data_IF_545488218771
#
_entry.id   IF_545488218771
#
_cell.length_a   1.000
_cell.length_b   1.000
_cell.length_c   1.000
_cell.angle_alpha   90.00
_cell.angle_beta   90.00
_cell.angle_gamma   90.00
#
_symmetry.space_group_name_H-M   'P 1'
#
loop_
_entity.id
_entity.type
_entity.pdbx_description
1 polymer ?
#
# COMPACT_ATOMS: atom_id res chain seq x y z
N UNK A 1 15.38 -1.23 29.66
CA UNK A 1 16.04 -0.47 28.21
C UNK A 1 16.49 -1.47 27.52
N UNK A 2 15.89 -1.92 25.85
CA UNK A 2 16.68 -2.37 24.87
C UNK A 2 17.94 -2.05 24.92
N UNK A 3 18.60 -3.13 24.55
CA UNK A 3 19.77 -2.58 24.40
C UNK A 3 20.30 -1.83 23.25
N UNK A 4 21.14 -1.37 23.40
CA UNK A 4 21.40 -0.64 21.68
C UNK A 4 21.58 -1.67 20.34
N UNK A 5 22.35 -2.86 20.47
CA UNK A 5 22.64 -3.57 19.75
C UNK A 5 21.12 -4.34 19.12
N UNK A 6 20.27 -4.68 20.30
CA UNK A 6 19.12 -5.68 19.95
C UNK A 6 18.27 -4.57 19.03
N UNK A 7 17.82 -3.08 18.95
CA UNK A 7 17.66 -2.16 18.16
C UNK A 7 18.09 -2.41 16.52
N UNK A 8 19.67 -2.44 16.57
CA UNK A 8 20.43 -2.46 15.13
C UNK A 8 19.84 -3.79 14.68
N UNK A 9 20.02 -5.18 15.88
CA UNK A 9 19.58 -6.17 15.39
C UNK A 9 18.20 -6.55 14.76
N UNK A 10 17.36 -5.70 15.44
CA UNK A 10 15.70 -5.71 15.09
C UNK A 10 15.71 -4.83 13.71
N UNK A 11 16.26 -3.68 13.73
CA UNK A 11 16.38 -3.13 12.58
C UNK A 11 16.72 -3.65 11.43
N UNK A 12 18.09 -4.24 11.29
CA UNK A 12 18.84 -4.86 10.46
C UNK A 12 17.89 -6.36 9.95
N UNK A 13 17.20 -7.03 10.52
CA UNK A 13 15.86 -8.10 10.38
C UNK A 13 15.54 -7.70 9.93
N UNK A 14 14.52 -6.70 10.28
CA UNK A 14 13.40 -6.22 9.03
C UNK A 14 13.80 -5.37 8.01
N UNK A 15 14.83 -4.45 7.39
CA UNK A 15 15.42 -4.34 6.51
C UNK A 15 16.00 -5.57 5.79
N UNK A 16 16.37 -6.58 5.92
CA UNK A 16 16.89 -8.14 5.41
C UNK A 16 15.35 -9.07 5.23
N UNK A 17 14.38 -8.86 5.27
CA UNK A 17 12.77 -9.38 5.78
C UNK A 17 12.57 -8.37 4.53
N UNK A 18 12.74 -7.44 4.02
CA UNK A 18 11.87 -6.38 3.30
C UNK A 18 12.38 -6.33 1.85
N UNK A 19 13.96 -6.65 1.60
CA UNK A 19 15.02 -6.93 0.75
C UNK A 19 14.90 -8.44 0.34
N UNK A 20 14.62 -9.26 1.19
CA UNK A 20 14.08 -10.85 0.87
C UNK A 20 12.92 -10.78 0.08
N UNK A 21 11.93 -10.29 0.81
CA UNK A 21 10.65 -10.17 -0.03
C UNK A 21 10.27 -9.59 -1.24
N UNK A 22 11.32 -8.66 -1.71
CA UNK A 22 11.74 -7.68 -2.65
C UNK A 22 12.06 -8.69 -4.06
N UNK A 23 13.37 -9.19 -3.61
CA UNK A 23 13.87 -10.38 -4.44
C UNK A 23 12.83 -11.52 -4.68
N UNK A 24 12.35 -12.20 -3.53
CA UNK A 24 11.66 -13.26 -4.14
C UNK A 24 10.62 -13.20 -4.67
N UNK A 25 9.98 -11.79 -4.77
CA UNK A 25 9.20 -10.99 -5.72
C UNK A 25 9.34 -10.95 -7.38
N UNK A 26 10.71 -10.70 -7.47
CA UNK A 26 11.11 -10.66 -8.55
C UNK A 26 11.35 -11.97 -9.23
N UNK A 27 11.77 -12.45 -8.38
CA UNK A 27 12.06 -13.96 -8.90
C UNK A 27 10.91 -14.95 -9.56
N UNK A 28 9.87 -14.52 -8.33
CA UNK A 28 8.55 -15.15 -8.10
C UNK A 28 7.28 -14.84 -8.88
N UNK A 29 7.64 -13.36 -9.91
CA UNK A 29 6.65 -12.56 -10.52
C UNK A 29 5.33 -12.02 -9.60
N UNK A 30 5.17 -12.45 -8.47
CA UNK A 30 4.56 -12.27 -7.07
C UNK A 30 4.85 -10.64 -6.91
N UNK A 31 3.41 -9.73 -6.61
CA UNK A 31 4.38 -8.59 -5.62
C UNK A 31 4.50 -8.90 -4.42
N UNK A 32 5.62 -7.56 -4.26
CA UNK A 32 6.21 -7.87 -3.02
C UNK A 32 5.44 -7.78 -1.49
N UNK A 33 4.42 -7.11 -1.94
CA UNK A 33 3.69 -7.01 -0.48
C UNK A 33 2.30 -7.74 0.08
N UNK A 34 2.43 -9.09 -0.97
CA UNK A 34 1.70 -10.49 -1.00
C UNK A 34 2.68 -11.22 0.08
N UNK A 35 4.10 -10.90 -0.72
CA UNK A 35 5.24 -12.00 -0.08
C UNK A 35 5.01 -11.37 1.48
N UNK A 36 5.15 -10.29 1.78
CA UNK A 36 5.85 -9.62 3.04
C UNK A 36 4.60 -9.62 3.97
N UNK A 37 3.21 -9.47 3.52
CA UNK A 37 1.48 -9.72 4.39
C UNK A 37 2.18 -11.42 4.91
N UNK A 38 2.79 -12.13 3.96
CA UNK A 38 2.14 -13.78 3.81
C UNK A 38 3.76 -13.99 5.16
N UNK A 39 4.87 -13.97 4.79
CA UNK A 39 6.26 -13.79 5.36
C UNK A 39 5.81 -13.08 7.40
N UNK A 40 5.10 -12.06 7.36
CA UNK A 40 4.60 -11.41 8.83
C UNK A 40 4.03 -12.29 9.09
N UNK A 41 2.89 -12.83 8.53
CA UNK A 41 1.48 -13.59 8.98
C UNK A 41 2.53 -15.12 9.90
N UNK A 42 3.41 -15.72 9.05
CA UNK A 42 3.90 -17.03 9.39
C UNK A 42 4.90 -16.51 10.33
N UNK A 43 5.60 -15.63 10.57
CA UNK A 43 6.49 -15.08 11.55
C UNK A 43 6.15 -15.17 12.84
N UNK A 44 4.65 -14.46 12.92
CA UNK A 44 3.90 -13.64 14.28
C UNK A 44 3.22 -15.31 14.47
N UNK A 45 2.18 -16.22 13.72
CA UNK A 45 1.10 -17.26 13.98
C UNK A 45 1.75 -18.54 14.11
N UNK A 46 2.55 -19.42 13.06
CA UNK A 46 3.52 -20.49 13.47
C UNK A 46 4.93 -20.14 14.36
N UNK A 47 5.93 -19.07 14.21
CA UNK A 47 6.45 -19.06 14.85
C UNK A 47 6.84 -18.63 15.97
N UNK A 48 5.39 -17.88 16.44
CA UNK A 48 5.75 -17.03 17.59
C UNK A 48 6.99 -16.49 18.64
N UNK A 49 7.74 -16.00 17.21
CA UNK A 49 9.00 -15.69 17.55
C UNK A 49 8.88 -13.40 18.28
N UNK A 50 7.96 -13.39 17.73
CA UNK A 50 7.47 -12.05 18.52
C UNK A 50 6.25 -11.67 18.41
N UNK A 51 6.06 -10.75 19.63
CA UNK A 51 5.05 -10.67 20.06
C UNK A 51 4.68 -9.30 19.66
N UNK A 52 3.13 -9.00 19.60
CA UNK A 52 2.99 -7.18 18.46
C UNK A 52 2.63 -6.64 19.98
N UNK A 53 2.41 -6.92 21.13
CA UNK A 53 2.35 -6.53 22.18
C UNK A 53 3.00 -5.43 22.29
N UNK A 54 4.20 -5.32 22.24
CA UNK A 54 5.16 -3.76 22.15
C UNK A 54 5.14 -3.15 21.05
N UNK A 55 4.80 -3.45 19.65
CA UNK A 55 4.55 -3.24 18.59
C UNK A 55 3.49 -2.27 18.58
N UNK A 56 2.27 -2.66 19.08
CA UNK A 56 1.51 -1.30 19.01
C UNK A 56 1.48 -0.36 18.98
N UNK A 57 1.76 -0.11 20.16
CA UNK A 57 1.94 1.30 20.28
C UNK A 57 3.20 2.06 19.35
N UNK A 58 3.85 1.32 18.97
CA UNK A 58 4.50 2.21 17.82
C UNK A 58 4.74 2.19 16.67
N UNK A 59 3.43 1.13 16.37
CA UNK A 59 3.48 0.93 15.02
C UNK A 59 2.65 2.30 14.48
N UNK A 60 1.57 2.47 14.86
CA UNK A 60 1.38 4.48 14.28
C UNK A 60 1.91 5.17 13.81
N UNK A 61 3.09 5.49 14.89
CA UNK A 61 4.09 6.07 14.31
C UNK A 61 5.38 5.98 13.19
N UNK A 62 5.90 4.82 12.95
CA UNK A 62 6.19 3.79 12.33
C UNK A 62 5.69 4.55 10.76
N UNK A 63 4.25 3.65 10.81
CA UNK A 63 3.19 4.13 9.84
C UNK A 63 3.20 5.12 9.39
N UNK A 64 2.75 6.14 10.13
CA UNK A 64 2.80 7.54 9.79
C UNK A 64 4.53 7.96 9.07
N UNK A 65 5.15 7.62 10.16
CA UNK A 65 6.70 7.90 9.05
C UNK A 65 7.12 7.59 8.15
N UNK A 66 6.49 6.04 7.45
CA UNK A 66 6.68 5.75 6.42
C UNK A 66 5.88 6.50 5.01
N UNK A 67 4.76 6.25 5.35
CA UNK A 67 3.69 6.68 4.92
C UNK A 67 4.13 8.86 4.45
N UNK A 68 4.90 9.30 5.17
CA UNK A 68 5.59 10.42 5.30
C UNK A 68 6.75 10.59 3.95
N UNK A 69 7.12 9.24 4.16
CA UNK A 69 8.61 9.63 3.29
C UNK A 69 7.95 9.36 2.15
N UNK A 70 7.53 7.59 1.90
CA UNK A 70 6.57 7.06 0.35
C UNK A 70 6.05 8.68 0.10
N UNK A 71 5.11 9.60 0.28
CA UNK A 71 4.53 10.06 0.08
C UNK A 71 5.50 11.38 -0.42
N UNK A 72 6.12 11.94 0.20
CA UNK A 72 7.42 12.68 -0.11
C UNK A 72 8.17 12.16 -1.24
N UNK A 73 8.71 11.02 -1.27
CA UNK A 73 9.07 10.36 -2.22
C UNK A 73 8.06 10.92 -3.68
N UNK A 74 7.13 10.60 -3.65
CA UNK A 74 6.03 10.52 -4.79
C UNK A 74 5.89 11.97 -5.23
N UNK A 75 5.87 12.38 -4.12
CA UNK A 75 5.38 14.24 -4.49
C UNK A 75 6.60 14.87 -4.91
N UNK A 76 8.02 14.59 -4.77
CA UNK A 76 9.52 14.90 -5.50
C UNK A 76 9.48 14.89 -6.45
N UNK A 77 8.74 13.53 -7.35
CA UNK A 77 8.70 12.72 -8.74
C UNK A 77 8.04 13.56 -9.67
N UNK A 78 6.69 14.07 -8.77
CA UNK A 78 5.24 14.71 -9.70
C UNK A 78 5.97 16.25 -10.06
N UNK A 79 6.01 16.24 -11.58
CA UNK A 79 6.21 17.28 -12.03
C UNK A 79 4.82 18.38 -12.18
N UNK A 80 4.80 19.13 -11.18
CA UNK A 80 3.29 19.54 -11.07
C UNK A 80 2.94 20.65 -11.77
N UNK A 81 4.02 21.24 -12.81
CA UNK A 81 3.72 22.18 -13.91
C UNK A 81 3.02 21.48 -15.24
N UNK A 82 3.62 20.42 -15.14
CA UNK A 82 2.86 19.36 -16.20
C UNK A 82 1.75 18.75 -15.61
N UNK A 83 1.64 18.67 -14.75
CA UNK A 83 0.57 17.83 -14.46
C UNK A 83 -0.92 19.13 -14.51
N UNK A 84 -0.67 19.94 -14.05
CA UNK A 84 -1.28 21.52 -14.23
C UNK A 84 -1.70 21.68 -14.91
N UNK A 85 -0.92 21.32 -15.97
CA UNK A 85 -1.53 22.32 -17.25
C UNK A 85 -1.83 20.94 -18.95
N UNK A 86 -1.77 19.91 -18.51
CA UNK A 86 -1.51 18.92 -19.51
C UNK A 86 -2.95 18.23 -18.82
N UNK A 87 -3.32 17.91 -17.63
CA UNK A 87 -3.69 16.51 -16.95
C UNK A 87 -5.36 17.13 -16.66
N UNK A 88 -6.13 17.94 -16.71
CA UNK A 88 -7.18 18.18 -16.20
C UNK A 88 -8.21 17.44 -16.58
N UNK A 89 -7.87 16.85 -17.69
CA UNK A 89 -9.24 15.59 -17.84
C UNK A 89 -8.85 14.32 -17.26
N UNK A 90 -7.56 14.22 -17.33
CA UNK A 90 -6.96 12.98 -16.49
C UNK A 90 -7.45 13.20 -14.58
N UNK A 91 -7.55 14.23 -14.43
CA UNK A 91 -7.69 14.47 -13.13
C UNK A 91 -8.99 13.91 -12.67
N UNK A 92 -9.85 14.73 -13.97
CA UNK A 92 -11.41 13.99 -13.61
C UNK A 92 -11.99 12.83 -13.92
N UNK A 93 -10.95 12.14 -14.52
CA UNK A 93 -11.10 11.12 -14.86
C UNK A 93 -10.67 10.11 -13.32
N UNK A 94 -9.71 10.27 -12.83
CA UNK A 94 -9.19 9.78 -11.79
C UNK A 94 -9.89 10.15 -10.24
N UNK A 95 -11.13 11.27 -10.47
CA UNK A 95 -11.39 11.60 -9.40
C UNK A 95 -12.82 11.08 -9.69
N UNK A 96 -13.38 11.03 -10.75
CA UNK A 96 -14.73 10.12 -11.25
C UNK A 96 -14.48 8.42 -10.95
N UNK A 97 -13.63 8.00 -11.33
CA UNK A 97 -13.29 6.45 -11.00
C UNK A 97 -12.65 6.25 -9.73
N UNK A 98 -11.86 6.99 -8.86
CA UNK A 98 -12.17 7.13 -7.43
C UNK A 98 -13.44 6.63 -6.64
N UNK A 99 -14.39 7.83 -6.91
CA UNK A 99 -15.51 8.10 -6.37
C UNK A 99 -16.69 7.23 -6.65
N UNK A 100 -16.84 6.39 -7.88
CA UNK A 100 -17.21 5.55 -8.63
C UNK A 100 -16.93 4.49 -7.97
N UNK A 101 -15.38 3.75 -7.78
CA UNK A 101 -15.02 2.79 -7.21
C UNK A 101 -15.61 2.89 -5.19
N UNK A 102 -15.10 3.76 -4.85
CA UNK A 102 -15.98 4.05 -3.61
C UNK A 102 -16.84 3.92 -3.30
N UNK A 103 -18.05 4.43 -4.00
CA UNK A 103 -19.13 4.42 -3.68
C UNK A 103 -19.59 2.60 -4.38
N UNK A 104 -19.35 2.16 -4.96
CA UNK A 104 -19.78 1.25 -5.40
C UNK A 104 -19.10 -0.19 -4.54
N UNK A 105 -17.74 0.22 -3.89
CA UNK A 105 -17.51 -0.51 -2.80
C UNK A 105 -18.57 -0.30 -1.52
N UNK A 106 -19.13 1.08 -1.33
CA UNK A 106 -19.60 1.05 -0.05
C UNK A 106 -21.45 0.57 -0.20
N UNK A 107 -21.67 1.14 -1.61
CA UNK A 107 -23.06 0.52 -1.46
C UNK A 107 -23.08 -1.37 -1.56
N UNK A 108 -22.24 -1.86 -1.87
CA UNK A 108 -21.59 -3.84 -1.93
C UNK A 108 -21.77 -3.49 -0.44
N UNK A 109 -21.09 -2.92 0.73
CA UNK A 109 -21.08 -3.62 1.93
C UNK A 109 -22.42 -2.95 2.95
N UNK A 110 -23.53 -2.04 2.62
CA UNK A 110 -23.89 -1.43 2.81
C UNK A 110 -25.39 -2.05 2.36
N UNK A 111 -25.84 -2.91 1.48
CA UNK A 111 -26.73 -3.56 1.00
C UNK A 111 -26.91 -4.97 0.53
N UNK A 112 -25.51 -5.24 0.79
CA UNK A 112 -25.59 -6.58 0.82
C UNK A 112 -24.86 -7.17 1.76
N UNK A 113 -23.96 -6.76 2.26
CA UNK A 113 -23.66 -7.63 3.90
C UNK A 113 -24.58 -6.55 5.11
N UNK A 114 -24.58 -5.21 4.91
CA UNK A 114 -26.06 -5.16 5.71
C UNK A 114 -24.90 -4.22 7.05
N UNK A 115 -24.00 -3.90 6.22
CA UNK A 115 -22.92 -2.83 7.31
C UNK A 115 -23.51 -1.14 7.49
N UNK A 116 -23.33 -0.73 8.61
CA UNK A 116 -23.22 0.65 8.73
C UNK A 116 -22.63 1.50 7.50
N UNK A 117 -23.74 2.50 7.10
CA UNK A 117 -23.32 3.45 6.22
C UNK A 117 -22.23 3.93 6.25
N UNK A 118 -21.25 4.62 7.41
CA UNK A 118 -20.32 4.96 7.76
C UNK A 118 -18.94 4.40 7.54
N UNK A 119 -19.40 2.64 7.99
CA UNK A 119 -18.09 2.08 8.15
C UNK A 119 -18.22 1.62 6.22
N UNK A 120 -19.05 1.54 5.89
CA UNK A 120 -19.38 1.25 4.06
C UNK A 120 -18.08 2.37 3.31
N UNK A 121 -18.98 3.37 3.77
CA UNK A 121 -18.01 4.27 3.15
C UNK A 121 -16.47 4.72 3.40
N UNK A 122 -15.78 4.15 4.95
CA UNK A 122 -14.95 4.26 5.34
C UNK A 122 -14.32 3.14 4.95
N UNK A 123 -14.64 2.11 4.50
CA UNK A 123 -13.79 0.91 3.71
C UNK A 123 -13.92 1.26 2.28
N UNK A 124 -15.17 1.86 1.41
CA UNK A 124 -15.19 2.18 0.33
C UNK A 124 -13.98 2.99 0.53
N UNK A 125 -13.58 4.06 0.91
CA UNK A 125 -12.54 4.95 0.58
C UNK A 125 -11.05 4.65 0.81
N UNK A 126 -11.18 3.25 2.05
CA UNK A 126 -9.81 2.39 1.98
C UNK A 126 -9.36 2.26 0.52
N UNK A 127 -10.42 1.16 0.13
CA UNK A 127 -10.04 0.48 -1.33
C UNK A 127 -10.55 0.95 -2.55
N UNK A 128 -11.27 2.05 -2.64
CA UNK A 128 -11.06 2.60 -3.73
C UNK A 128 -10.20 3.16 -4.51
N UNK A 129 -9.08 3.68 -4.17
CA UNK A 129 -7.90 4.09 -4.61
C UNK A 129 -7.16 2.86 -5.45
N UNK A 130 -6.86 3.09 -6.75
CA UNK A 130 -6.03 2.18 -7.64
C UNK A 130 -4.57 2.69 -7.29
N UNK A 131 -3.90 1.54 -6.95
CA UNK A 131 -2.63 1.61 -6.67
C UNK A 131 -1.98 1.83 -7.78
N UNK A 132 -1.61 3.38 -8.56
CA UNK A 132 -1.18 3.37 -9.69
C UNK A 132 0.21 2.24 -10.33
N UNK A 133 1.18 2.15 -8.91
CA UNK A 133 2.14 1.17 -8.79
C UNK A 133 1.79 -0.26 -9.85
N UNK A 134 0.64 -0.70 -9.45
CA UNK A 134 0.16 -2.05 -10.12
C UNK A 134 -0.71 -1.89 -11.12
N UNK A 135 -1.25 -0.79 -11.74
CA UNK A 135 -1.69 -0.42 -13.07
C UNK A 135 -0.75 -0.25 -13.86
N UNK A 136 0.55 0.54 -13.44
CA UNK A 136 1.87 0.40 -14.67
C UNK A 136 2.47 -0.79 -14.74
N UNK A 137 2.42 -1.73 -13.41
CA UNK A 137 2.86 -2.36 -13.72
C UNK A 137 2.29 -3.73 -14.78
N UNK A 138 1.10 -3.59 -14.60
CA UNK A 138 0.39 -4.39 -15.49
C UNK A 138 0.06 -3.71 -16.57
N UNK A 139 0.29 -2.90 -17.24
CA UNK A 139 0.26 -2.17 -18.43
C UNK A 139 1.30 -2.36 -19.40
N UNK A 140 2.73 -2.22 -18.57
CA UNK A 140 4.29 -2.78 -19.52
C UNK A 140 3.97 -4.62 -19.38
N UNK A 141 3.12 -5.22 -19.03
CA UNK A 141 2.99 -6.56 -19.54
C UNK A 141 1.97 -6.98 -20.77
N UNK A 142 1.18 -5.52 -21.42
CA UNK A 142 0.32 -5.21 -21.99
C UNK A 142 1.13 -4.55 -23.40
N UNK A 143 1.40 -4.92 -24.67
CA UNK A 143 2.15 -4.15 -25.54
C UNK A 143 1.62 -3.03 -26.13
N UNK A 144 1.35 -1.73 -25.51
CA UNK A 144 -0.14 -1.19 -25.95
C UNK A 144 0.88 -0.18 -26.73
N UNK A 145 0.79 0.73 -27.34
CA UNK A 145 1.32 1.58 -28.33
C UNK A 145 1.19 2.87 -27.12
N UNK A 146 2.07 3.99 -27.24
CA UNK A 146 2.85 4.84 -25.74
C UNK A 146 1.80 6.08 -26.22
N UNK A 147 0.62 5.91 -26.16
CA UNK A 147 -0.49 7.21 -26.53
C UNK A 147 -1.69 6.82 -25.69
N UNK A 148 -2.07 6.37 -24.57
CA UNK A 148 -3.36 6.07 -23.94
C UNK A 148 -2.98 6.67 -22.38
#
# INVERSE_FOLDING_TARGET
MASIELIFALAGTILLIGFLGYYLSRKFRIPDILILIFVGYIITTTFKLIDPAPLKPIVPLFTSLALLVILFDGGLQLELHKFLKESPRAFVLSVLAFVLSMLGVAAFMHFLLGWDLLLSLLLGSIIGDSSATVAIAMVRHLNIPERV
#
